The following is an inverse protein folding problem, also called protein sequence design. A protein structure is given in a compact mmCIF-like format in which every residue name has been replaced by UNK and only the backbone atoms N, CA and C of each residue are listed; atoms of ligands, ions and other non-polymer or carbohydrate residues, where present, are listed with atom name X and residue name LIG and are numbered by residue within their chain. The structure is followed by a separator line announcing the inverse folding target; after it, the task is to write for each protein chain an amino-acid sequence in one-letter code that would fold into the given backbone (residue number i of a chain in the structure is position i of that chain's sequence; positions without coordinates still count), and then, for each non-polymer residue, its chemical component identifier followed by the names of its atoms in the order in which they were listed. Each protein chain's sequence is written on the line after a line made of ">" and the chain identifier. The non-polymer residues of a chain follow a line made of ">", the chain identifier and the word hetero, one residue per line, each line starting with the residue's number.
data_IF_088088863867
#
_entry.id   IF_088088863867
#
_cell.length_a   1.000
_cell.length_b   1.000
_cell.length_c   1.000
_cell.angle_alpha   90.00
_cell.angle_beta   90.00
_cell.angle_gamma   90.00
#
_symmetry.space_group_name_H-M   'P 1'
#
loop_
_entity.id
_entity.type
_entity.pdbx_description
1 polymer ?
#
# COMPACT_ATOMS: atom_id res chain seq x y z
N UNK A 1 7.63 20.82 -13.50
CA UNK A 1 7.93 19.55 -13.72
C UNK A 1 9.44 20.20 -14.16
N UNK A 2 10.03 19.09 -13.72
CA UNK A 2 11.87 19.10 -13.96
C UNK A 2 12.13 19.67 -15.18
N UNK A 3 13.27 20.68 -15.12
CA UNK A 3 13.53 21.36 -16.79
C UNK A 3 15.24 20.55 -16.87
N UNK A 4 15.66 19.47 -15.60
CA UNK A 4 17.03 19.06 -16.05
C UNK A 4 17.47 18.65 -14.79
N UNK A 5 18.44 18.01 -14.86
CA UNK A 5 19.25 17.18 -13.57
C UNK A 5 20.42 17.40 -14.05
N UNK A 6 21.52 18.56 -13.55
CA UNK A 6 23.05 18.61 -13.49
C UNK A 6 24.10 18.43 -12.15
N UNK A 7 25.05 18.36 -12.45
CA UNK A 7 25.95 17.92 -11.45
C UNK A 7 25.85 19.60 -10.83
N UNK A 8 26.10 19.99 -9.49
CA UNK A 8 26.58 20.72 -8.81
C UNK A 8 27.80 21.08 -8.84
N UNK A 9 28.05 22.22 -9.31
CA UNK A 9 29.73 22.97 -8.99
C UNK A 9 29.74 23.13 -7.56
N UNK A 10 31.16 23.09 -7.01
CA UNK A 10 31.58 22.55 -5.81
C UNK A 10 31.32 23.82 -4.39
N UNK A 11 31.08 24.91 -5.74
CA UNK A 11 31.26 25.88 -4.57
C UNK A 11 29.52 27.02 -4.94
N UNK A 12 28.56 26.07 -5.47
CA UNK A 12 27.09 26.53 -5.63
C UNK A 12 26.53 26.89 -4.06
N UNK A 13 25.94 28.20 -4.55
CA UNK A 13 25.21 28.85 -2.97
C UNK A 13 23.94 28.50 -3.52
N UNK A 14 23.15 28.52 -2.58
CA UNK A 14 21.68 28.32 -2.25
C UNK A 14 21.11 30.03 -2.94
N UNK A 15 20.24 30.20 -3.79
CA UNK A 15 19.40 31.81 -3.83
C UNK A 15 18.04 31.48 -3.73
N UNK A 16 17.34 32.32 -3.51
CA UNK A 16 15.74 33.11 -3.37
C UNK A 16 14.92 31.92 -4.34
N UNK A 17 14.54 31.30 -3.20
CA UNK A 17 13.48 30.34 -4.17
C UNK A 17 14.04 28.30 -4.46
N UNK A 18 15.30 28.46 -4.09
CA UNK A 18 16.23 27.67 -3.96
C UNK A 18 15.81 26.82 -2.68
N UNK A 19 15.66 25.42 -2.66
CA UNK A 19 15.67 24.03 -1.67
C UNK A 19 17.04 23.76 -2.04
N UNK A 20 17.97 23.91 -0.61
CA UNK A 20 19.37 23.42 -0.70
C UNK A 20 18.46 21.64 0.03
N UNK A 21 19.27 20.92 -0.48
CA UNK A 21 19.19 19.44 0.32
C UNK A 21 20.79 19.03 1.22
N UNK A 22 21.21 20.11 1.27
CA UNK A 22 22.65 19.81 2.15
C UNK A 22 23.50 18.23 2.23
N UNK A 23 23.31 17.97 0.74
CA UNK A 23 24.21 16.70 0.61
C UNK A 23 23.57 15.50 1.14
N UNK A 24 21.83 15.74 1.72
CA UNK A 24 20.93 14.96 2.01
C UNK A 24 20.32 14.59 0.67
N UNK A 25 19.88 12.53 0.82
CA UNK A 25 19.27 11.91 -0.50
C UNK A 25 17.97 12.73 -0.85
N UNK A 26 18.34 13.20 -1.83
CA UNK A 26 16.68 13.23 -2.78
C UNK A 26 16.02 11.87 -3.75
N UNK A 27 14.67 11.45 -3.13
CA UNK A 27 14.26 10.86 -3.88
C UNK A 27 12.91 11.15 -4.56
N UNK A 28 11.87 10.23 -5.47
CA UNK A 28 11.00 10.62 -5.82
C UNK A 28 9.83 10.49 -4.49
N UNK A 29 8.69 11.42 -4.54
CA UNK A 29 7.85 10.91 -3.61
C UNK A 29 7.33 9.34 -3.30
N UNK A 30 7.25 9.58 -2.12
CA UNK A 30 6.70 7.83 -1.41
C UNK A 30 5.52 7.91 -1.49
N UNK A 31 5.17 6.04 -2.18
CA UNK A 31 3.86 5.76 -2.34
C UNK A 31 3.23 5.14 -1.69
N UNK A 32 1.89 5.52 -1.40
CA UNK A 32 1.08 4.44 -0.15
C UNK A 32 0.39 3.68 -0.96
N UNK A 33 0.87 2.36 -1.74
CA UNK A 33 -0.09 1.04 -2.79
C UNK A 33 -1.31 0.54 -2.06
N UNK A 34 -1.66 0.63 -0.87
CA UNK A 34 -3.07 -0.25 -0.16
C UNK A 34 -3.04 0.31 1.36
N UNK A 35 -3.69 0.76 1.63
CA UNK A 35 -4.19 1.72 3.14
C UNK A 35 -6.23 1.73 3.37
N UNK A 36 -6.62 1.23 4.23
CA UNK A 36 -7.88 1.69 4.50
C UNK A 36 -8.43 2.83 5.32
N UNK A 37 -8.45 4.08 4.59
CA UNK A 37 -8.65 5.29 5.03
C UNK A 37 -9.76 5.19 5.53
N UNK A 38 -10.88 4.43 5.16
CA UNK A 38 -12.70 4.91 6.33
C UNK A 38 -12.40 4.12 7.64
N UNK A 39 -11.59 3.17 7.22
CA UNK A 39 -11.38 2.57 8.58
C UNK A 39 -10.21 3.56 9.89
N UNK A 40 -9.12 4.24 9.22
CA UNK A 40 -8.04 4.77 9.61
C UNK A 40 -8.71 5.79 11.11
N UNK A 41 -7.96 5.51 12.07
CA UNK A 41 -8.11 6.43 13.20
C UNK A 41 -9.35 5.80 14.07
N UNK A 42 -9.86 4.29 13.83
CA UNK A 42 -10.46 4.30 14.34
C UNK A 42 -10.77 2.93 15.61
N UNK A 43 -9.35 2.91 16.02
CA UNK A 43 -8.52 2.12 16.87
C UNK A 43 -9.53 2.56 18.52
N UNK A 44 -10.10 1.22 18.86
CA UNK A 44 -10.79 1.02 20.19
C UNK A 44 -12.20 2.00 20.12
N UNK A 45 -12.83 1.85 18.87
CA UNK A 45 -14.57 2.75 18.57
C UNK A 45 -14.69 1.39 17.65
N UNK A 46 -16.07 0.94 18.25
CA UNK A 46 -16.69 1.06 19.72
C UNK A 46 -16.30 0.06 20.94
N UNK A 47 -15.38 -0.62 20.27
CA UNK A 47 -14.38 -1.30 21.25
C UNK A 47 -13.42 -1.60 20.85
N UNK A 48 -11.86 -2.02 21.85
CA UNK A 48 -10.75 -2.41 21.03
C UNK A 48 -10.76 -4.14 20.83
N UNK A 49 -9.90 -4.46 19.74
CA UNK A 49 -9.63 -5.46 19.22
C UNK A 49 -8.72 -6.10 20.47
N UNK A 50 -9.18 -7.02 21.15
CA UNK A 50 -8.39 -7.68 22.06
C UNK A 50 -7.97 -8.44 22.22
N UNK A 51 -8.17 -9.86 21.04
CA UNK A 51 -7.09 -10.87 20.81
C UNK A 51 -5.94 -10.70 19.59
N UNK A 52 -6.89 -9.11 18.89
CA UNK A 52 -5.44 -8.69 17.71
C UNK A 52 -5.59 -9.75 16.48
N UNK A 53 -6.65 -10.52 16.57
CA UNK A 53 -6.93 -11.36 14.99
C UNK A 53 -7.73 -10.55 14.57
N UNK A 54 -7.55 -10.89 12.74
CA UNK A 54 -7.87 -10.55 11.70
C UNK A 54 -9.40 -10.18 11.95
N UNK A 55 -10.17 -11.82 12.50
CA UNK A 55 -11.66 -11.65 12.33
C UNK A 55 -12.28 -11.02 13.71
N UNK A 56 -11.68 -10.44 14.59
CA UNK A 56 -11.96 -9.68 15.67
C UNK A 56 -12.08 -8.13 14.77
N UNK A 57 -10.94 -7.79 14.22
CA UNK A 57 -10.62 -6.81 13.84
C UNK A 57 -12.09 -6.46 12.66
N UNK A 58 -12.49 -7.49 11.51
CA UNK A 58 -13.43 -7.59 11.41
C UNK A 58 -14.76 -7.34 12.28
N UNK A 59 -15.06 -7.75 13.05
CA UNK A 59 -16.21 -7.76 13.81
C UNK A 59 -16.22 -6.35 14.49
N UNK A 60 -15.07 -5.63 14.87
CA UNK A 60 -14.97 -4.28 15.46
C UNK A 60 -15.45 -3.44 14.42
N UNK A 61 -14.84 -3.46 12.89
CA UNK A 61 -15.27 -2.85 12.34
C UNK A 61 -16.54 -3.27 11.66
N UNK A 62 -17.40 -3.89 11.44
CA UNK A 62 -18.50 -4.42 11.51
C UNK A 62 -19.60 -3.87 12.08
N UNK A 63 -19.31 -3.44 13.40
CA UNK A 63 -19.66 -2.58 14.64
C UNK A 63 -19.45 -1.11 14.08
N UNK A 64 -18.79 -1.17 14.31
CA UNK A 64 -18.33 0.56 13.76
C UNK A 64 -19.13 1.10 12.40
N UNK A 65 -18.56 0.44 11.62
CA UNK A 65 -19.49 0.57 10.27
C UNK A 65 -20.92 0.93 10.19
N UNK A 66 -21.99 0.63 11.21
CA UNK A 66 -23.22 1.10 11.27
C UNK A 66 -23.37 2.17 11.91
N UNK A 67 -22.27 3.14 12.60
CA UNK A 67 -22.42 4.53 13.37
C UNK A 67 -21.58 5.48 12.11
N UNK A 68 -21.15 4.90 11.34
CA UNK A 68 -20.05 5.98 10.09
C UNK A 68 -21.74 7.02 9.59
N UNK A 69 -20.56 8.28 9.71
CA UNK A 69 -21.27 9.49 9.07
C UNK A 69 -20.19 10.05 7.77
N UNK A 70 -20.99 10.87 7.31
CA UNK A 70 -19.89 11.12 5.46
C UNK A 70 -18.85 12.29 6.25
N UNK A 71 -19.35 12.95 7.68
CA UNK A 71 -18.67 14.17 7.57
C UNK A 71 -17.09 13.29 8.74
N UNK A 72 -17.30 12.40 9.72
CA UNK A 72 -16.66 11.11 10.45
C UNK A 72 -15.48 10.63 9.10
N UNK A 73 -16.19 10.23 8.47
CA UNK A 73 -14.84 9.21 7.11
C UNK A 73 -14.54 10.63 6.64
N UNK A 74 -14.65 11.90 6.22
CA UNK A 74 -13.60 13.07 5.64
C UNK A 74 -12.96 13.30 6.53
N UNK A 75 -13.27 13.80 7.81
CA UNK A 75 -12.32 13.94 8.96
C UNK A 75 -11.12 13.52 8.79
N UNK A 76 -11.36 11.95 9.75
CA UNK A 76 -10.35 11.08 9.54
C UNK A 76 -9.47 10.82 8.70
N UNK A 77 -10.16 10.57 7.21
CA UNK A 77 -9.43 10.05 6.24
C UNK A 77 -8.58 11.60 6.13
N UNK A 78 -8.97 12.36 5.94
CA UNK A 78 -8.09 13.83 5.63
C UNK A 78 -6.66 14.35 6.70
N UNK A 79 -7.50 13.86 7.88
CA UNK A 79 -6.36 13.98 9.13
C UNK A 79 -5.24 13.16 8.59
N UNK A 80 -5.30 11.48 8.27
CA UNK A 80 -4.51 10.60 8.21
C UNK A 80 -4.09 11.71 6.62
N UNK A 81 -4.44 11.58 5.54
CA UNK A 81 -3.56 11.93 4.46
C UNK A 81 -2.60 13.43 4.51
N UNK A 82 -3.35 14.14 5.51
CA UNK A 82 -2.55 15.18 6.06
C UNK A 82 -0.92 14.89 6.81
N UNK A 83 -1.06 13.40 7.61
CA UNK A 83 0.09 13.15 8.58
C UNK A 83 0.74 12.31 7.17
N UNK A 84 0.39 11.47 6.28
CA UNK A 84 0.97 10.77 5.18
C UNK A 84 1.76 11.83 4.34
N UNK A 85 1.20 13.50 4.20
CA UNK A 85 1.79 14.13 3.11
C UNK A 85 3.12 14.73 3.85
N UNK A 86 3.19 14.99 5.55
CA UNK A 86 4.44 15.02 6.24
C UNK A 86 4.72 14.06 6.58
N UNK A 87 5.10 12.91 6.18
CA UNK A 87 5.91 11.87 5.72
C UNK A 87 6.67 11.59 4.76
N UNK A 88 6.01 12.56 3.38
CA UNK A 88 6.50 12.29 2.21
C UNK A 88 5.75 11.61 1.19
N UNK A 89 5.06 11.13 1.70
CA UNK A 89 3.71 10.31 0.66
C UNK A 89 2.82 11.32 -0.25
N UNK A 90 2.88 10.98 -1.35
CA UNK A 90 2.00 11.75 -2.14
C UNK A 90 1.25 11.45 -3.35
N UNK A 91 1.05 9.99 -2.86
CA UNK A 91 0.58 9.23 -3.83
C UNK A 91 0.00 8.06 -3.19
N UNK A 92 -1.72 8.01 -3.09
CA UNK A 92 -1.74 6.78 -2.30
C UNK A 92 -3.19 6.07 -2.45
N UNK A 93 -3.10 4.82 -2.22
CA UNK A 93 -4.26 3.60 -3.04
C UNK A 93 -4.94 3.18 -1.70
N UNK A 94 -6.29 3.77 -1.87
CA UNK A 94 -7.42 3.60 -0.28
C UNK A 94 -8.31 2.11 -0.76
N UNK A 95 -8.59 1.45 -0.29
CA UNK A 95 -9.64 0.35 0.13
C UNK A 95 -10.64 0.95 0.87
N UNK A 96 -11.73 0.82 -0.01
CA UNK A 96 -13.10 1.53 1.02
C UNK A 96 -14.17 0.44 1.16
N UNK A 97 -14.51 0.27 1.85
CA UNK A 97 -15.53 -0.96 2.47
C UNK A 97 -16.98 -0.82 1.33
N UNK A 98 -16.93 -1.65 0.40
CA UNK A 98 -18.86 -1.17 -0.19
C UNK A 98 -19.60 -2.38 0.39
N UNK A 99 -19.44 -2.68 1.35
CA UNK A 99 -20.34 -3.58 1.69
C UNK A 99 -21.41 -2.87 3.16
N UNK A 100 -21.80 -1.39 2.41
CA UNK A 100 -22.50 -0.80 3.41
C UNK A 100 -23.52 -0.51 2.07
N UNK A 101 -24.85 -1.02 2.47
CA UNK A 101 -25.90 -0.63 1.13
C UNK A 101 -25.99 1.19 0.78
N UNK A 102 -25.73 1.90 1.81
CA UNK A 102 -25.80 3.22 1.91
C UNK A 102 -24.58 3.85 1.18
N UNK A 103 -23.15 3.26 1.28
CA UNK A 103 -22.02 3.40 0.36
C UNK A 103 -21.73 5.28 1.06
N UNK A 104 -21.67 4.87 2.41
CA UNK A 104 -20.97 6.27 3.36
C UNK A 104 -19.99 6.47 3.12
N UNK A 105 -19.36 5.63 3.26
CA UNK A 105 -17.39 5.41 3.05
C UNK A 105 -17.45 5.84 2.15
N UNK A 106 -18.02 5.28 0.74
CA UNK A 106 -17.15 6.01 -0.99
C UNK A 106 -17.57 7.07 -1.40
N UNK A 107 -19.06 7.74 -1.02
CA UNK A 107 -19.22 8.78 -1.12
C UNK A 107 -18.67 10.14 -0.40
N UNK A 108 -18.07 9.77 1.02
CA UNK A 108 -17.03 10.64 1.50
C UNK A 108 -15.56 10.77 0.84
N UNK A 109 -14.97 9.06 0.94
CA UNK A 109 -14.02 9.06 -0.35
C UNK A 109 -13.57 9.80 -1.74
N UNK A 110 -14.86 9.88 -2.51
CA UNK A 110 -14.75 10.80 -3.67
C UNK A 110 -14.68 11.69 -3.65
N UNK A 111 -15.41 12.29 -1.84
CA UNK A 111 -14.72 13.82 -1.82
C UNK A 111 -13.45 14.32 -1.30
N UNK A 112 -12.73 13.58 -0.26
CA UNK A 112 -11.47 13.71 0.10
C UNK A 112 -10.74 13.94 -0.85
N UNK A 113 -10.48 13.08 -2.37
CA UNK A 113 -10.12 12.80 -3.00
C UNK A 113 -10.08 14.06 -4.10
N UNK A 114 -10.65 14.76 -4.39
CA UNK A 114 -11.34 16.78 -4.33
C UNK A 114 -10.16 17.24 -3.41
N UNK A 115 -10.99 17.19 -2.07
CA UNK A 115 -10.06 17.97 -1.57
C UNK A 115 -9.04 18.07 -1.34
N UNK A 116 -8.53 16.92 -0.90
CA UNK A 116 -6.77 16.55 -1.09
C UNK A 116 -5.85 16.91 -2.24
N UNK A 117 -6.27 17.10 -3.55
CA UNK A 117 -5.77 16.98 -4.92
C UNK A 117 -4.66 18.06 -4.76
N UNK A 118 -4.80 18.72 -3.77
CA UNK A 118 -3.23 20.02 -3.86
C UNK A 118 -2.00 19.26 -3.18
N UNK A 119 -2.51 18.00 -2.50
CA UNK A 119 -1.40 17.81 -1.52
C UNK A 119 -1.70 15.57 -1.54
N UNK A 120 -1.76 15.41 -2.17
CA UNK A 120 -2.07 14.02 -2.50
C UNK A 120 -2.93 13.52 -3.81
N UNK A 121 -2.11 12.44 -4.53
CA UNK A 121 -3.06 11.92 -5.35
C UNK A 121 -3.83 10.97 -4.87
N UNK A 122 -5.36 10.31 -4.71
CA UNK A 122 -5.87 9.49 -4.55
C UNK A 122 -6.34 8.68 -4.96
N UNK A 123 -5.94 7.60 -5.37
CA UNK A 123 -6.73 6.09 -6.07
C UNK A 123 -7.71 5.62 -4.84
N UNK A 124 -8.97 5.32 -5.36
CA UNK A 124 -10.27 4.86 -4.48
C UNK A 124 -10.30 3.10 -4.93
N UNK A 125 -10.08 2.04 -4.48
CA UNK A 125 -10.61 0.92 -4.91
C UNK A 125 -11.55 0.46 -4.16
N UNK A 126 -12.91 0.27 -5.19
CA UNK A 126 -14.18 -0.29 -4.99
C UNK A 126 -13.82 -1.77 -3.72
N UNK A 127 -13.58 -2.14 -2.38
CA UNK A 127 -13.57 -3.08 -1.71
C UNK A 127 -14.51 -3.72 -0.69
N UNK A 128 -14.92 -5.33 -1.24
CA UNK A 128 -15.86 -5.98 -0.99
C UNK A 128 -15.38 -6.96 0.73
N UNK A 129 -14.99 -5.60 1.76
CA UNK A 129 -15.01 -6.67 3.26
C UNK A 129 -15.73 -8.02 3.26
N UNK A 130 -16.73 -7.92 3.01
CA UNK A 130 -17.32 -9.22 3.77
C UNK A 130 -18.01 -10.18 1.89
N UNK A 131 -16.78 -9.85 1.28
CA UNK A 131 -16.85 -10.43 -0.23
C UNK A 131 -18.65 -10.03 -0.78
N UNK A 132 -18.30 -10.95 -2.15
CA UNK A 132 -18.87 -10.11 -3.51
C UNK A 132 -19.69 -11.37 -3.22
N UNK A 133 -19.92 -12.99 -3.56
CA UNK A 133 -20.87 -13.77 -3.44
C UNK A 133 -21.50 -14.21 -1.98
N UNK A 134 -20.21 -14.02 -0.61
CA UNK A 134 -21.18 -14.37 0.43
C UNK A 134 -21.97 -12.87 1.08
N UNK A 135 -21.51 -11.85 -0.08
CA UNK A 135 -22.32 -10.50 0.91
C UNK A 135 -23.60 -10.28 -0.44
N UNK A 136 -24.91 -9.95 0.79
CA UNK A 136 -26.59 -9.85 0.28
C UNK A 136 -26.05 -8.44 -1.12
N UNK A 137 -26.71 -8.49 -1.92
CA UNK A 137 -25.92 -7.32 -3.16
C UNK A 137 -24.78 -7.27 -3.60
N UNK A 138 -23.70 -8.16 -3.22
CA UNK A 138 -22.17 -7.62 -3.50
C UNK A 138 -22.45 -7.11 -4.55
N UNK A 139 -22.23 -7.85 -6.09
CA UNK A 139 -22.49 -7.59 -6.90
C UNK A 139 -22.75 -6.27 -7.57
N UNK A 140 -23.84 -6.14 -7.58
CA UNK A 140 -24.59 -4.84 -7.58
C UNK A 140 -24.54 -3.65 -7.13
N UNK A 141 -23.72 -3.53 -5.56
CA UNK A 141 -23.13 -2.81 -4.87
C UNK A 141 -21.50 -2.52 -5.84
N UNK A 142 -21.26 -3.11 -6.30
CA UNK A 142 -19.29 -3.09 -7.29
C UNK A 142 -19.71 -2.88 -8.03
N UNK A 143 -20.83 -2.91 -9.05
CA UNK A 143 -21.15 -2.31 -10.27
C UNK A 143 -21.48 -1.03 -10.03
N UNK A 144 -22.18 -0.79 -8.96
CA UNK A 144 -22.73 0.65 -8.63
C UNK A 144 -21.08 2.06 -7.97
N UNK A 145 -20.19 1.01 -7.21
CA UNK A 145 -19.27 1.78 -6.92
C UNK A 145 -18.58 2.16 -7.93
N UNK A 146 -18.22 1.38 -9.16
CA UNK A 146 -17.62 1.56 -10.09
C UNK A 146 -18.30 2.76 -11.19
N UNK A 147 -19.38 2.63 -10.95
CA UNK A 147 -20.11 3.69 -12.22
C UNK A 147 -20.24 4.85 -11.18
N UNK A 148 -19.92 4.72 -10.00
CA UNK A 148 -19.66 6.42 -9.02
C UNK A 148 -18.64 6.48 -9.04
N UNK A 149 -17.57 6.19 -9.83
CA UNK A 149 -16.09 6.60 -10.12
C UNK A 149 -15.01 5.71 -9.18
N UNK A 150 -15.35 4.74 -8.42
CA UNK A 150 -14.01 4.37 -8.05
C UNK A 150 -12.80 3.79 -9.10
N UNK A 151 -11.56 4.05 -9.03
CA UNK A 151 -10.94 4.09 -9.67
C UNK A 151 -10.13 2.25 -10.19
N UNK A 152 -10.30 1.69 -9.29
CA UNK A 152 -9.59 0.11 -9.05
C UNK A 152 -10.73 -0.84 -8.12
N UNK A 153 -10.94 -2.07 -9.19
CA UNK A 153 -11.62 -3.00 -8.39
C UNK A 153 -10.74 -4.07 -7.38
N UNK A 154 -11.70 -4.21 -6.39
CA UNK A 154 -11.21 -4.74 -5.41
C UNK A 154 -11.52 -6.40 -5.39
N UNK A 155 -11.30 -7.45 -4.07
CA UNK A 155 -11.76 -8.62 -3.34
C UNK A 155 -11.24 -8.83 -2.70
N UNK A 156 -12.21 -10.00 -1.83
CA UNK A 156 -11.18 -11.17 -0.86
C UNK A 156 -11.39 -12.12 -0.80
N UNK A 157 -11.00 -13.38 -2.01
CA UNK A 157 -11.33 -14.37 -2.68
C UNK A 157 -11.37 -15.23 -1.08
N UNK A 158 -10.67 -15.26 -0.78
CA UNK A 158 -9.98 -16.33 0.61
C UNK A 158 -11.23 -15.91 1.63
N UNK A 159 -11.86 -14.82 1.65
CA UNK A 159 -12.98 -14.37 2.82
C UNK A 159 -14.62 -15.13 2.19
N UNK A 160 -14.79 -15.34 0.70
CA UNK A 160 -15.96 -15.94 0.48
C UNK A 160 -16.24 -17.46 1.38
N UNK A 161 -17.34 -17.58 1.41
CA UNK A 161 -18.01 -18.66 1.96
C UNK A 161 -17.38 -20.26 1.70
N UNK A 162 -17.10 -19.93 0.32
CA UNK A 162 -16.32 -21.40 -0.31
C UNK A 162 -15.52 -21.08 -0.97
N UNK A 163 -14.87 -22.01 -1.78
CA UNK A 163 -13.35 -21.97 -2.40
C UNK A 163 -14.10 -21.66 -4.05
N UNK A 164 -15.10 -22.20 -4.23
CA UNK A 164 -15.54 -21.88 -6.03
C UNK A 164 -16.19 -20.45 -5.73
N UNK A 165 -16.90 -19.81 -4.54
CA UNK A 165 -17.31 -18.61 -4.54
C UNK A 165 -16.01 -17.53 -4.77
N UNK A 166 -14.83 -18.18 -3.80
CA UNK A 166 -13.55 -17.09 -4.20
C UNK A 166 -13.06 -17.37 -5.23
N UNK A 167 -13.09 -18.78 -6.27
CA UNK A 167 -12.54 -17.95 -7.35
C UNK A 167 -13.67 -17.50 -8.68
N UNK A 168 -15.04 -18.03 -8.55
CA UNK A 168 -15.63 -17.10 -9.47
C UNK A 168 -15.65 -15.65 -9.00
N UNK A 169 -15.58 -15.00 -7.50
CA UNK A 169 -15.54 -13.71 -7.50
C UNK A 169 -14.39 -13.19 -8.44
N UNK A 170 -13.23 -13.97 -8.37
CA UNK A 170 -11.85 -13.29 -9.31
C UNK A 170 -12.13 -13.18 -10.44
N UNK A 171 -12.87 -14.22 -10.77
CA UNK A 171 -13.19 -14.53 -12.50
C UNK A 171 -14.23 -13.00 -13.08
N UNK A 172 -15.35 -12.86 -11.99
CA UNK A 172 -16.03 -11.69 -12.07
C UNK A 172 -15.72 -10.32 -11.74
N UNK A 173 -14.99 -10.30 -10.79
CA UNK A 173 -14.32 -9.17 -10.43
C UNK A 173 -12.90 -8.43 -11.77
N UNK A 174 -12.64 -9.92 -12.06
CA UNK A 174 -11.55 -9.08 -13.21
C UNK A 174 -12.42 -8.91 -14.70
N UNK A 175 -13.49 -9.56 -15.21
CA UNK A 175 -14.20 -8.95 -15.95
C UNK A 175 -15.13 -7.84 -15.57
N UNK A 176 -15.60 -7.26 -14.65
CA UNK A 176 -15.96 -5.97 -14.40
C UNK A 176 -15.26 -4.68 -14.49
N UNK A 177 -13.78 -5.13 -14.03
CA UNK A 177 -12.66 -4.13 -14.08
C UNK A 177 -12.25 -4.04 -15.59
N UNK A 178 -11.97 -5.09 -16.52
CA UNK A 178 -11.57 -5.00 -17.82
C UNK A 178 -12.83 -4.41 -18.74
N UNK A 179 -14.01 -4.58 -18.60
CA UNK A 179 -15.57 -4.19 -18.99
C UNK A 179 -15.53 -2.38 -18.85
N UNK A 180 -15.24 -2.48 -18.24
CA UNK A 180 -14.96 -0.64 -17.34
C UNK A 180 -13.66 0.12 -17.35
N UNK A 181 -12.56 -0.74 -17.59
CA UNK A 181 -11.05 0.03 -17.94
C UNK A 181 -10.87 0.29 -16.73
N UNK A 182 -11.11 -0.84 -15.30
CA UNK A 182 -10.28 0.20 -14.54
C UNK A 182 -9.33 -1.09 -13.86
N UNK A 183 -8.35 -0.22 -13.17
CA UNK A 183 -7.20 -1.31 -12.55
C UNK A 183 -7.62 -2.24 -11.43
N UNK A 184 -7.41 -3.20 -10.87
CA UNK A 184 -7.67 -4.28 -10.24
C UNK A 184 -6.40 -4.67 -8.73
N UNK A 185 -6.97 -4.40 -7.61
CA UNK A 185 -5.99 -5.00 -6.74
C UNK A 185 -7.00 -5.81 -5.45
N UNK A 186 -6.89 -6.99 -5.58
CA UNK A 186 -7.27 -8.00 -4.73
C UNK A 186 -6.56 -7.92 -3.48
N UNK A 187 -6.90 -8.32 -2.35
CA UNK A 187 -7.05 -8.49 -0.84
C UNK A 187 -6.34 -10.49 -1.66
N UNK A 188 -5.61 -11.05 -1.69
CA UNK A 188 -4.93 -12.19 -2.24
C UNK A 188 -4.83 -12.83 -1.27
N UNK A 189 -5.02 -14.23 -0.57
CA UNK A 189 -4.61 -15.12 -0.02
C UNK A 189 -4.14 -14.44 1.41
N UNK A 190 -4.91 -13.71 2.53
CA UNK A 190 -4.25 -13.21 2.92
C UNK A 190 -5.07 -14.28 4.40
N UNK A 191 -4.06 -14.85 4.28
CA UNK A 191 -4.04 -15.99 4.98
C UNK A 191 -3.29 -17.21 5.33
N UNK A 192 -2.81 -18.17 6.39
CA UNK A 192 -1.78 -18.97 6.50
C UNK A 192 -2.01 -20.24 5.98
N UNK A 193 -3.09 -20.85 5.40
CA UNK A 193 -3.39 -21.67 4.82
C UNK A 193 -3.19 -21.82 3.75
N UNK A 194 -1.78 -22.98 3.39
CA UNK A 194 -1.43 -23.20 1.86
C UNK A 194 -2.80 -23.93 1.24
N UNK A 195 -3.67 -23.88 1.58
CA UNK A 195 -4.71 -24.52 0.49
C UNK A 195 -5.33 -23.21 -0.04
N UNK A 196 -5.19 -21.88 0.26
CA UNK A 196 -5.68 -20.88 -0.58
C UNK A 196 -4.75 -20.51 -1.47
N UNK A 197 -4.96 -20.56 -2.53
CA UNK A 197 -4.76 -20.60 -3.67
C UNK A 197 -5.49 -19.72 -5.28
N UNK A 198 -5.75 -18.51 -4.30
CA UNK A 198 -6.43 -17.93 -5.43
C UNK A 198 -5.86 -16.92 -6.23
N UNK A 199 -4.30 -16.74 -5.69
CA UNK A 199 -3.42 -16.23 -6.79
C UNK A 199 -3.51 -16.71 -8.16
N UNK A 200 -3.17 -17.88 -8.11
CA UNK A 200 -3.21 -18.61 -9.71
C UNK A 200 -4.26 -18.56 -10.28
N UNK A 201 -5.81 -18.24 -9.64
CA UNK A 201 -6.60 -17.71 -10.25
C UNK A 201 -6.54 -16.54 -10.95
N UNK A 202 -6.17 -15.61 -10.17
CA UNK A 202 -6.49 -13.96 -10.82
C UNK A 202 -5.43 -14.14 -11.58
N UNK A 203 -3.66 -14.79 -11.51
CA UNK A 203 -3.07 -14.42 -12.73
C UNK A 203 -3.35 -15.30 -13.95
N UNK A 204 -4.09 -16.15 -14.14
CA UNK A 204 -4.75 -16.99 -15.07
C UNK A 204 -5.59 -15.78 -15.67
N UNK A 205 -6.28 -15.54 -14.87
CA UNK A 205 -7.79 -14.07 -15.41
C UNK A 205 -6.59 -13.36 -15.97
N UNK A 206 -6.25 -12.71 -15.31
CA UNK A 206 -4.82 -11.67 -15.92
C UNK A 206 -4.10 -11.67 -17.21
N UNK A 207 -3.86 -12.99 -17.33
CA UNK A 207 -3.13 -13.23 -18.41
C UNK A 207 -3.95 -13.87 -19.64
N UNK A 208 -5.14 -14.41 -19.21
CA UNK A 208 -6.44 -14.26 -20.36
C UNK A 208 -7.33 -13.27 -21.34
N UNK A 209 -7.06 -12.27 -19.93
CA UNK A 209 -7.43 -10.77 -20.71
C UNK A 209 -6.52 -9.71 -21.16
N UNK A 210 -5.03 -10.25 -21.44
CA UNK A 210 -3.62 -9.49 -21.25
C UNK A 210 -3.99 -8.14 -20.47
N UNK A 211 -3.69 -8.52 -19.14
CA UNK A 211 -4.59 -7.25 -18.41
C UNK A 211 -3.62 -7.35 -17.07
N UNK A 212 -2.50 -7.67 -17.13
CA UNK A 212 -1.85 -8.27 -15.91
C UNK A 212 -0.52 -7.23 -15.15
N UNK A 213 -0.21 -6.60 -16.25
CA UNK A 213 0.28 -4.60 -15.67
C UNK A 213 -0.66 -3.61 -14.81
N UNK A 214 -1.93 -4.04 -15.02
CA UNK A 214 -3.37 -3.61 -14.08
C UNK A 214 -3.66 -4.13 -13.04
N UNK A 215 -3.29 -5.50 -12.89
CA UNK A 215 -3.75 -6.45 -11.81
C UNK A 215 -2.11 -6.27 -10.77
N UNK A 216 -2.75 -6.02 -9.59
CA UNK A 216 -2.06 -6.53 -8.33
C UNK A 216 -2.88 -7.13 -7.58
N UNK A 217 -1.81 -8.02 -6.78
CA UNK A 217 -2.18 -9.15 -5.83
C UNK A 217 -1.54 -8.25 -4.32
N UNK A 218 -2.40 -7.97 -3.82
CA UNK A 218 -2.12 -7.75 -2.51
C UNK A 218 -2.19 -8.83 -1.20
N UNK A 219 -0.65 -8.61 -0.50
CA UNK A 219 -0.74 -9.94 0.69
C UNK A 219 0.09 -10.93 0.58
N UNK A 220 -1.04 -11.79 0.12
CA UNK A 220 -0.27 -12.88 -0.35
C UNK A 220 0.41 -13.64 0.50
N UNK A 221 -0.35 -13.78 1.67
CA UNK A 221 0.63 -14.75 2.97
C UNK A 221 0.79 -15.95 2.95
N UNK A 222 -0.30 -16.47 2.31
CA UNK A 222 -0.58 -18.10 1.76
C UNK A 222 0.56 -18.46 1.59
N UNK A 223 1.33 -17.66 0.28
CA UNK A 223 2.65 -18.15 -0.26
C UNK A 223 3.68 -18.19 0.52
N UNK A 224 4.20 -17.80 1.96
CA UNK A 224 4.59 -17.86 3.01
C UNK A 224 5.05 -19.22 3.10
N UNK A 225 3.19 -20.39 3.18
CA UNK A 225 3.43 -21.55 3.32
C UNK A 225 3.18 -22.00 2.62
N UNK A 226 3.57 -21.87 0.96
CA UNK A 226 3.38 -23.35 0.10
C UNK A 226 4.76 -24.14 -0.07
N UNK A 227 4.62 -24.97 -0.67
CA UNK A 227 5.33 -26.03 -0.83
C UNK A 227 6.48 -25.80 -1.88
N UNK A 228 7.56 -26.06 -2.00
CA UNK A 228 8.49 -25.49 -2.68
C UNK A 228 8.04 -25.94 -4.76
N UNK A 229 7.91 -27.28 -4.74
CA UNK A 229 6.73 -27.38 -6.26
C UNK A 229 6.12 -27.12 -6.67
N UNK A 230 5.20 -26.55 -5.83
CA UNK A 230 4.14 -25.28 -6.07
C UNK A 230 4.31 -24.56 -6.56
N UNK A 231 4.99 -23.46 -5.85
CA UNK A 231 5.51 -22.26 -5.89
C UNK A 231 6.66 -22.58 -6.97
N UNK A 232 7.40 -23.33 -7.64
CA UNK A 232 7.79 -23.51 -9.07
C UNK A 232 7.29 -23.17 -9.93
N UNK A 233 5.92 -23.87 -10.16
CA UNK A 233 4.77 -24.00 -10.91
C UNK A 233 4.35 -22.78 -10.53
N UNK A 234 3.73 -22.28 -9.97
CA UNK A 234 2.92 -20.89 -9.65
C UNK A 234 3.62 -19.93 -10.30
N UNK A 235 5.26 -19.63 -9.90
CA UNK A 235 6.33 -18.62 -10.49
C UNK A 235 6.20 -18.79 -11.92
N UNK A 236 6.15 -19.88 -12.44
CA UNK A 236 6.11 -19.18 -14.29
C UNK A 236 4.88 -18.74 -14.57
N UNK A 237 3.39 -19.33 -13.94
CA UNK A 237 2.08 -18.30 -14.59
C UNK A 237 2.37 -17.14 -13.98
N UNK A 238 2.99 -16.40 -12.83
CA UNK A 238 3.68 -15.07 -12.18
C UNK A 238 4.27 -14.70 -13.48
N UNK A 239 5.56 -15.38 -13.70
CA UNK A 239 5.74 -14.48 -14.88
C UNK A 239 5.43 -14.33 -15.94
N UNK A 240 4.53 -15.03 -16.87
CA UNK A 240 3.24 -14.82 -17.59
C UNK A 240 2.50 -13.61 -17.74
N UNK A 241 1.69 -13.95 -16.62
CA UNK A 241 1.02 -12.99 -16.04
C UNK A 241 0.77 -11.52 -15.87
N UNK A 242 2.18 -11.12 -15.64
CA UNK A 242 2.79 -9.59 -15.27
C UNK A 242 2.10 -9.29 -14.16
N UNK A 243 2.01 -9.73 -13.56
CA UNK A 243 1.31 -9.27 -12.10
C UNK A 243 2.23 -8.26 -11.18
N UNK A 244 1.50 -7.24 -10.74
CA UNK A 244 2.13 -6.52 -9.43
C UNK A 244 2.11 -7.36 -8.32
N UNK A 245 2.62 -7.35 -7.31
CA UNK A 245 2.58 -7.83 -5.67
C UNK A 245 2.82 -6.55 -4.75
N UNK A 246 1.75 -6.27 -3.96
CA UNK A 246 2.05 -5.87 -2.80
C UNK A 246 2.24 -6.13 -1.36
N UNK A 247 2.96 -6.10 -0.66
CA UNK A 247 3.33 -6.68 0.88
C UNK A 247 3.18 -5.39 2.18
N UNK A 248 2.46 -5.86 3.11
CA UNK A 248 2.11 -5.37 4.31
C UNK A 248 2.71 -5.79 4.94
N UNK A 249 4.03 -5.65 5.26
CA UNK A 249 4.89 -6.21 6.53
C UNK A 249 4.54 -6.13 7.68
N UNK A 250 4.23 -4.88 8.39
CA UNK A 250 4.25 -4.28 9.68
C UNK A 250 2.83 -5.02 10.09
N UNK A 251 1.61 -5.14 9.06
CA UNK A 251 0.64 -5.79 9.44
C UNK A 251 0.12 -7.29 9.23
N UNK A 252 1.00 -7.67 8.25
CA UNK A 252 0.88 -9.22 8.36
C UNK A 252 2.11 -9.78 9.52
N UNK A 253 2.86 -9.64 10.33
CA UNK A 253 3.48 -9.57 11.40
C UNK A 253 2.76 -9.68 12.18
N UNK A 254 1.69 -8.76 12.58
CA UNK A 254 0.80 -8.67 13.54
C UNK A 254 0.17 -9.78 13.52
N UNK A 255 -0.93 -10.12 12.30
CA UNK A 255 -2.21 -10.71 12.06
C UNK A 255 -1.59 -12.16 11.86
N UNK A 256 -0.79 -12.46 11.06
CA UNK A 256 -0.84 -13.81 10.90
C UNK A 256 0.09 -14.61 12.15
N UNK A 257 0.50 -15.88 11.47
CA UNK A 257 0.73 -16.97 12.61
C UNK A 257 -0.07 -17.26 13.77
N UNK A 258 -0.73 -16.66 13.69
CA UNK A 258 -1.95 -17.07 15.13
C UNK A 258 -2.64 -18.63 15.53
N UNK A 259 -2.46 -19.31 14.46
CA UNK A 259 -3.41 -20.70 14.79
C UNK A 259 -1.42 -21.77 14.78
N UNK A 260 -0.40 -21.08 14.76
CA UNK A 260 0.59 -21.56 14.92
C UNK A 260 1.75 -21.90 16.51
N UNK A 261 1.74 -23.08 16.47
CA UNK A 261 2.57 -23.48 17.92
C UNK A 261 3.81 -22.34 17.89
N UNK A 262 5.07 -23.52 17.82
CA UNK A 262 6.46 -22.60 17.92
C UNK A 262 7.15 -23.42 16.70
N UNK A 263 7.62 -23.49 15.92
CA UNK A 263 7.96 -22.05 15.67
C UNK A 263 6.91 -21.47 14.97
N UNK A 264 6.79 -19.77 15.03
CA UNK A 264 5.68 -18.62 14.34
C UNK A 264 6.44 -18.97 12.92
N UNK A 265 5.37 -19.03 12.01
CA UNK A 265 5.93 -18.01 10.52
C UNK A 265 5.96 -16.63 10.93
N UNK A 266 6.75 -15.97 9.93
CA UNK A 266 6.58 -14.69 9.85
C UNK A 266 5.19 -14.22 9.04
N UNK A 267 4.10 -15.25 8.36
CA UNK A 267 3.29 -14.86 7.44
C UNK A 267 3.16 -13.57 6.73
N UNK A 268 4.74 -13.41 5.77
CA UNK A 268 4.99 -12.60 4.53
C UNK A 268 4.73 -13.42 3.24
N UNK A 269 4.51 -12.84 2.55
CA UNK A 269 4.44 -13.55 1.20
C UNK A 269 6.48 -13.89 0.70
N UNK A 270 6.34 -14.34 -0.03
CA UNK A 270 7.84 -14.58 -0.69
C UNK A 270 8.77 -13.55 -1.80
N UNK A 271 8.67 -12.18 -0.62
CA UNK A 271 9.01 -11.08 -1.16
C UNK A 271 10.33 -11.15 -2.51
N UNK A 272 11.77 -11.88 -1.70
CA UNK A 272 12.95 -11.87 -2.24
C UNK A 272 13.19 -13.10 -3.35
N UNK A 273 11.78 -13.98 -3.33
CA UNK A 273 11.96 -14.70 -4.96
C UNK A 273 11.29 -14.25 -6.05
N UNK A 274 9.85 -13.06 -5.39
CA UNK A 274 9.60 -12.65 -6.18
C UNK A 274 10.13 -11.21 -6.88
N UNK A 275 10.69 -11.27 -6.21
CA UNK A 275 12.23 -9.78 -6.82
C UNK A 275 13.07 -10.58 -7.73
N UNK A 276 13.73 -12.13 -6.84
CA UNK A 276 14.58 -12.27 -8.10
C UNK A 276 14.09 -12.76 -9.55
N UNK A 277 12.60 -13.58 -9.29
CA UNK A 277 12.00 -13.38 -10.62
C UNK A 277 11.50 -12.55 -11.33
N UNK A 278 11.78 -11.58 -11.06
CA UNK A 278 11.61 -10.03 -12.21
C UNK A 278 10.26 -9.44 -11.57
N UNK A 279 9.40 -9.97 -10.78
CA UNK A 279 8.30 -9.31 -10.18
C UNK A 279 8.39 -8.26 -9.69
N UNK A 280 7.65 -6.72 -9.80
CA UNK A 280 7.69 -5.76 -8.75
C UNK A 280 6.70 -6.28 -7.70
N UNK A 281 7.49 -5.97 -6.59
CA UNK A 281 7.27 -5.69 -5.02
C UNK A 281 6.58 -4.54 -4.38
N UNK A 282 5.85 -3.77 -4.17
CA UNK A 282 5.50 -2.77 -3.06
C UNK A 282 5.16 -2.88 -1.68
N UNK A 283 5.96 -2.11 -0.84
CA UNK A 283 5.11 -2.41 0.59
C UNK A 283 4.46 -1.02 0.55
N UNK A 284 3.03 -1.68 1.80
CA UNK A 284 1.97 -0.59 1.93
C UNK A 284 2.39 -1.02 3.07
N UNK A 285 1.43 0.07 4.39
CA UNK A 285 0.79 0.17 5.59
C UNK A 285 0.08 -0.53 6.12
N UNK A 286 -1.21 -0.75 5.31
CA UNK A 286 -2.48 -1.44 5.13
C UNK A 286 -2.99 -0.80 6.47
N UNK A 287 -2.83 -0.71 7.35
CA UNK A 287 -3.71 -0.26 8.50
C UNK A 287 -3.16 1.25 9.39
N UNK A 288 -3.79 2.14 9.46
CA UNK A 288 -3.28 3.36 10.53
C UNK A 288 -4.19 3.46 11.95
N UNK A 289 -4.23 2.88 13.36
CA UNK A 289 -4.72 3.14 14.13
C UNK A 289 -6.07 2.90 13.84
N UNK A 290 -6.63 1.56 13.52
CA UNK A 290 -7.41 1.13 13.11
C UNK A 290 -7.82 -0.11 13.94
N UNK A 291 -9.14 -1.14 13.49
CA UNK A 291 -8.83 -2.42 14.83
C UNK A 291 -8.76 -4.04 14.03
N UNK A 292 -7.65 -3.47 13.12
CA UNK A 292 -6.48 -4.37 12.93
C UNK A 292 -4.91 -4.10 13.22
N UNK A 293 -4.41 -2.80 12.91
CA UNK A 293 -3.26 -2.62 13.46
C UNK A 293 -3.13 -0.82 14.10
N UNK A 294 -3.33 -1.01 15.60
CA UNK A 294 -3.39 0.08 16.10
C UNK A 294 -1.91 0.83 16.44
N UNK A 295 -0.91 0.43 15.68
CA UNK A 295 0.33 1.12 15.70
C UNK A 295 0.37 2.10 14.77
N UNK A 296 -0.13 1.94 13.66
CA UNK A 296 0.27 2.97 12.53
C UNK A 296 0.75 4.38 12.34
N UNK A 297 1.48 4.74 11.92
CA UNK A 297 2.20 6.24 11.85
C UNK A 297 2.33 6.86 10.85
N UNK A 298 1.79 6.40 9.67
CA UNK A 298 1.82 6.68 8.31
C UNK A 298 3.82 7.21 7.76
N UNK A 299 4.58 6.36 8.24
CA UNK A 299 5.72 6.17 8.10
C UNK A 299 6.19 5.05 7.35
N UNK A 300 6.40 5.06 6.08
CA UNK A 300 6.93 4.34 4.66
C UNK A 300 8.56 3.79 5.14
N UNK A 301 9.53 4.42 5.77
CA UNK A 301 10.55 3.82 6.19
C UNK A 301 10.55 3.23 7.25
N UNK A 302 9.92 3.17 8.28
CA UNK A 302 9.35 2.27 9.23
C UNK A 302 8.38 0.90 8.79
N UNK A 303 7.71 1.09 7.79
CA UNK A 303 7.03 -0.03 6.89
C UNK A 303 8.35 -1.08 6.25
N UNK A 304 9.33 0.31 5.34
CA UNK A 304 10.47 -0.64 4.80
C UNK A 304 11.24 -1.31 5.67
N UNK A 305 12.00 -0.54 6.76
CA UNK A 305 12.69 -1.16 7.95
C UNK A 305 12.17 -2.63 8.55
N UNK A 306 10.82 -2.56 8.87
CA UNK A 306 10.33 -3.61 8.95
C UNK A 306 10.11 -5.15 7.88
N UNK A 307 10.21 -4.53 6.97
CA UNK A 307 10.24 -5.22 5.60
C UNK A 307 10.88 -6.14 5.51
N UNK A 308 12.28 -5.35 5.47
CA UNK A 308 13.29 -5.85 5.07
C UNK A 308 14.11 -6.85 6.13
N UNK A 309 13.90 -6.41 7.30
CA UNK A 309 14.18 -7.17 8.13
C UNK A 309 13.14 -8.30 8.14
N UNK A 310 11.77 -8.92 8.23
CA UNK A 310 11.01 -9.41 8.58
C UNK A 310 11.07 -10.42 6.92
N UNK A 311 11.67 -9.69 5.51
CA UNK A 311 11.95 -10.94 4.33
C UNK A 311 13.52 -11.08 4.22
N UNK A 312 14.14 -10.85 5.05
CA UNK A 312 15.64 -11.16 4.86
C UNK A 312 16.69 -10.43 4.24
N UNK A 313 16.37 -9.21 4.06
CA UNK A 313 16.81 -8.01 2.66
C UNK A 313 17.84 -7.28 3.25
N UNK A 314 18.25 -7.54 4.82
CA UNK A 314 19.19 -6.38 4.74
C UNK A 314 20.74 -6.68 4.44
N UNK A 315 21.11 -7.25 3.10
CA UNK A 315 22.06 -7.48 2.39
C UNK A 315 22.61 -6.06 1.57
N UNK A 316 23.31 -5.76 1.64
CA UNK A 316 24.17 -4.33 1.31
C UNK A 316 23.31 -4.21 -0.49
N UNK A 317 24.00 -4.93 -1.35
CA UNK A 317 22.84 -5.11 -2.75
C UNK A 317 21.05 -5.07 -2.62
N UNK A 318 21.11 -5.34 -1.54
CA UNK A 318 19.33 -5.03 -1.11
C UNK A 318 19.01 -3.70 -0.78
N UNK A 319 19.76 -3.32 0.38
CA UNK A 319 19.72 -2.32 1.15
C UNK A 319 19.29 -0.94 0.12
N UNK A 320 20.85 -1.17 -0.81
CA UNK A 320 20.91 0.10 -2.08
C UNK A 320 19.62 0.52 -2.89
N UNK A 321 18.89 -0.56 -3.42
CA UNK A 321 17.89 -0.48 -4.00
C UNK A 321 16.26 -0.71 -3.01
N UNK A 322 16.62 -0.75 -1.75
CA UNK A 322 15.16 -1.16 -0.69
C UNK A 322 14.03 0.25 -1.06
N UNK A 323 14.92 1.53 -1.49
CA UNK A 323 13.46 2.74 -1.33
C UNK A 323 12.92 2.66 -2.50
N UNK A 324 13.17 1.40 -3.63
CA UNK A 324 12.37 1.19 -5.10
C UNK A 324 10.89 0.46 -4.13
N UNK A 325 11.45 0.09 -3.24
CA UNK A 325 9.91 -1.01 -2.63
C UNK A 325 8.86 0.16 -2.18
N UNK A 326 8.98 1.14 -1.68
CA UNK A 326 7.95 2.21 -1.19
C UNK A 326 8.40 3.48 -2.27
N UNK A 327 8.66 3.73 -3.32
CA UNK A 327 8.95 4.50 -4.60
C UNK A 327 7.79 3.84 -5.83
N UNK A 328 9.09 3.53 -6.55
CA UNK A 328 8.97 3.05 -8.00
C UNK A 328 8.16 1.85 -8.35
N UNK A 329 8.08 1.01 -7.00
CA UNK A 329 7.53 -0.48 -7.48
C UNK A 329 6.15 -0.17 -7.24
N UNK A 330 5.34 0.93 -6.28
CA UNK A 330 4.19 1.35 -5.57
C UNK A 330 3.64 2.74 -6.65
N UNK A 331 4.83 3.16 -7.52
CA UNK A 331 3.99 4.00 -8.27
C UNK A 331 4.01 2.77 -9.73
N UNK A 332 4.97 2.19 -9.91
CA UNK A 332 3.81 0.79 -11.04
C UNK A 332 2.94 -0.04 -10.63
N UNK A 333 2.41 0.02 -9.36
CA UNK A 333 1.46 -0.37 -8.95
C UNK A 333 -0.32 0.15 -9.08
N UNK A 334 0.17 1.59 -8.53
CA UNK A 334 -0.66 2.58 -9.01
C UNK A 334 -1.16 3.13 -10.91
N UNK A 335 -0.50 2.35 -11.58
CA UNK A 335 -0.04 2.50 -12.89
C UNK A 335 -0.04 4.00 -13.19
N UNK A 336 0.85 4.58 -12.63
CA UNK A 336 1.43 6.53 -12.40
C UNK A 336 2.48 6.30 -13.64
N UNK A 337 1.90 7.06 -14.98
CA UNK A 337 2.50 7.31 -16.07
C UNK A 337 3.57 8.36 -15.95
N UNK A 338 3.46 9.56 -14.77
CA UNK A 338 4.33 10.38 -14.59
C UNK A 338 4.90 10.01 -13.15
N UNK A 339 5.51 9.68 -13.05
CA UNK A 339 6.55 9.28 -11.79
C UNK A 339 8.09 9.39 -11.85
N UNK A 340 8.75 10.33 -10.84
CA UNK A 340 10.17 9.97 -10.89
C UNK A 340 10.97 11.11 -10.50
N UNK A 341 12.10 11.39 -11.00
CA UNK A 341 13.20 12.62 -10.83
C UNK A 341 13.26 13.15 -12.43
N UNK A 342 13.37 12.48 -13.54
CA UNK A 342 14.00 12.63 -14.90
C UNK A 342 13.36 13.68 -15.33
N UNK A 343 13.70 14.19 -16.41
CA UNK A 343 13.56 15.60 -17.24
C UNK A 343 11.81 15.25 -17.60
N UNK A 344 11.02 16.17 -17.50
CA UNK A 344 9.76 16.64 -18.01
C UNK A 344 8.95 15.82 -16.99
N UNK A 345 9.33 14.96 -15.55
CA UNK A 345 8.28 14.70 -14.93
C UNK A 345 7.85 15.74 -14.23
N UNK A 346 6.85 15.34 -12.99
CA UNK A 346 6.28 16.46 -12.26
C UNK A 346 7.19 17.35 -11.15
N UNK A 347 7.67 18.34 -10.93
CA UNK A 347 8.70 18.60 -9.90
C UNK A 347 7.68 18.33 -8.59
N UNK A 348 8.03 16.82 -7.95
CA UNK A 348 7.75 16.60 -6.68
C UNK A 348 9.26 15.37 -6.42
N UNK A 349 9.70 15.83 -5.07
CA UNK A 349 10.33 14.85 -4.40
C UNK A 349 10.41 15.03 -2.98
N UNK A 350 10.86 14.00 -2.42
CA UNK A 350 11.32 14.39 -0.87
C UNK A 350 13.06 14.24 -0.75
N UNK A 351 13.51 15.19 -0.09
CA UNK A 351 14.66 15.21 0.87
C UNK A 351 14.24 14.51 2.45
N UNK A 352 15.50 13.11 2.55
CA UNK A 352 15.70 12.82 3.16
C UNK A 352 17.15 12.32 4.03
N UNK A 353 17.02 12.69 5.66
CA UNK A 353 18.49 13.05 5.95
C UNK A 353 19.10 11.80 5.99
N UNK A 354 19.92 11.92 5.17
CA UNK A 354 21.13 10.66 5.52
C UNK A 354 21.57 11.03 3.73
N UNK A 355 22.77 10.36 3.41
CA UNK A 355 23.46 10.63 2.05
C UNK A 355 23.13 9.61 0.95
N UNK A 356 22.77 8.50 1.57
CA UNK A 356 22.68 7.12 0.86
C UNK A 356 21.30 6.36 1.65
N UNK A 357 20.66 5.28 0.53
CA UNK A 357 19.57 4.29 1.18
C UNK A 357 20.43 3.85 2.91
N UNK A 358 20.96 3.23 2.95
CA UNK A 358 21.48 2.99 3.84
C UNK A 358 21.75 3.89 5.21
N UNK A 359 22.58 4.86 5.29
CA UNK A 359 22.31 6.18 6.68
C UNK A 359 20.47 6.40 6.36
N UNK A 360 19.96 6.50 5.56
CA UNK A 360 18.45 6.85 5.61
C UNK A 360 17.77 6.32 6.98
N UNK A 361 18.02 4.90 6.51
CA UNK A 361 17.26 3.45 7.06
C UNK A 361 17.72 3.78 8.61
N UNK A 362 19.20 3.51 8.68
CA UNK A 362 20.08 3.48 9.70
C UNK A 362 19.54 4.50 10.96
N UNK A 363 19.42 6.03 10.28
CA UNK A 363 19.05 7.26 10.82
C UNK A 363 17.79 7.10 11.33
N UNK A 364 16.15 6.18 10.55
CA UNK A 364 15.24 6.32 10.88
C UNK A 364 14.25 7.89 11.47
N UNK A 365 15.33 8.82 10.15
CA UNK A 365 14.82 10.55 10.88
C UNK A 365 13.65 10.80 9.66
N UNK A 366 12.96 12.02 10.23
CA UNK A 366 11.84 12.45 9.29
C UNK A 366 12.57 12.91 8.14
N UNK A 367 11.78 12.62 7.21
CA UNK A 367 11.44 13.58 6.05
C UNK A 367 11.75 15.21 6.10
N UNK A 368 13.27 15.27 5.60
CA UNK A 368 13.38 16.98 5.55
C UNK A 368 12.23 17.97 4.96
N UNK A 369 12.32 17.55 3.72
CA UNK A 369 11.41 18.20 2.87
C UNK A 369 10.58 17.44 2.27
N UNK A 370 9.32 18.23 1.63
CA UNK A 370 8.44 17.08 0.82
C UNK A 370 8.05 18.14 -0.24
N UNK A 371 8.19 17.94 -1.49
CA UNK A 371 8.01 19.09 -2.71
C UNK A 371 6.93 18.23 -3.47
N UNK A 372 6.18 19.27 -3.88
CA UNK A 372 4.74 19.63 -4.95
C UNK A 372 4.68 20.06 -5.82
N UNK A 373 5.09 20.05 -6.95
CA UNK A 373 4.89 20.70 -8.31
C UNK A 373 5.41 22.05 -8.23
N UNK A 374 6.86 21.95 -7.50
CA UNK A 374 7.80 23.11 -7.04
C UNK A 374 7.45 23.54 -6.00
N UNK A 375 6.30 23.25 -4.97
CA UNK A 375 5.66 24.12 -3.99
C UNK A 375 6.44 22.83 -2.65
N UNK A 376 6.69 23.82 -1.68
CA UNK A 376 7.58 23.13 -0.26
C UNK A 376 5.80 22.60 0.21
N UNK A 377 5.80 21.35 0.61
CA UNK A 377 4.61 21.24 1.59
C UNK A 377 5.43 20.89 2.66
N UNK A 378 6.32 20.24 2.94
CA UNK A 378 6.57 20.47 4.44
C UNK A 378 8.13 20.63 4.39
N UNK A 379 8.84 20.83 5.50
CA UNK A 379 9.82 21.87 5.72
C UNK A 379 10.28 21.47 7.22
N UNK A 380 11.48 20.37 7.27
CA UNK A 380 11.97 19.99 8.63
C UNK A 380 13.44 20.27 9.17
N UNK A 381 13.84 21.26 10.03
CA UNK A 381 15.24 21.04 9.94
C UNK A 381 15.71 19.60 10.76
N UNK A 382 17.16 19.71 10.03
CA UNK A 382 17.91 18.28 10.52
C UNK A 382 17.95 18.24 11.74
N UNK A 383 17.65 16.93 12.56
CA UNK A 383 17.58 16.74 13.96
C UNK A 383 18.84 16.01 14.52
N UNK A 384 20.26 16.45 15.02
CA UNK A 384 21.06 16.20 15.16
C UNK A 384 21.27 15.66 17.02
N UNK A 385 21.75 14.98 17.76
CA UNK A 385 21.79 14.92 18.86
C UNK A 385 22.41 16.10 19.44
N UNK A 386 22.17 16.61 20.44
CA UNK A 386 22.99 17.67 21.15
C UNK A 386 23.65 16.87 22.53
N UNK A 387 24.81 16.33 22.51
CA UNK A 387 25.46 15.54 23.32
C UNK A 387 26.69 16.09 24.01
N UNK A 388 26.89 16.19 25.30
CA UNK A 388 28.30 16.63 26.01
C UNK A 388 29.02 15.51 25.90
N UNK A 389 29.02 14.61 25.01
CA UNK A 389 29.79 13.64 25.45
C UNK A 389 30.86 13.87 23.65
N UNK A 390 32.02 13.39 24.31
CA UNK A 390 32.95 13.44 22.98
C UNK A 390 33.00 11.93 22.80
N UNK A 391 32.52 11.86 21.50
CA UNK A 391 32.40 10.66 20.64
C UNK A 391 34.24 10.32 19.81
#
# INVERSE_FOLDING_TARGET
>A
RFSGITAQPDNATTRDGELDAGGNLVTAPFVEPHIHLDAAMTAGEPRWNKSGTLFEGIECWSERKTTLSHDDVISRASQTLKLFAAHGIQYVRTHVDVTDPNLTALKAMLEVREQTAAFVDLQIVAFPQEGIWSFKNGRELMEEVVRLGADVVGGIPHFEFTRDYGAESVRWLMELAHKNDRLVDVHCDEIDDPESRFLEVLAAEALRLDYGSRVSASHTCAMGSYNDAYCSRLFRLLKKSGLRFLSMPTESLHLQGRFDSYPKRRGITRVPELLDAGLKVAFGQDSIRDPWYPMGNGNMLRTLDVGLHACHMLGMSRIDRSLELITENGAAALDLDEYGLDEGMPARCVVLQGATPYEVLLGQRPVLASVRDGQVLVRREASHPETGLML
#
